data_IF_468836859271
#
_entry.id   IF_468836859271
#
_cell.length_a   1.000
_cell.length_b   1.000
_cell.length_c   1.000
_cell.angle_alpha   90.00
_cell.angle_beta   90.00
_cell.angle_gamma   90.00
#
_symmetry.space_group_name_H-M   'P 1'
#
loop_
_entity.id
_entity.type
_entity.pdbx_description
1 polymer ?
#
# COMPACT_ATOMS: atom_id res chain seq x y z
N UNK A 1 -58.71 -60.98 1.71
CA UNK A 1 -59.09 -59.79 1.00
C UNK A 1 -58.18 -58.90 1.69
N UNK A 2 -57.20 -59.01 0.35
CA UNK A 2 -56.31 -57.17 1.25
C UNK A 2 -56.90 -55.98 0.46
N UNK A 3 -56.85 -55.14 1.02
CA UNK A 3 -57.06 -53.71 1.26
C UNK A 3 -55.80 -53.30 0.26
N UNK A 4 -56.41 -52.59 -0.64
CA UNK A 4 -55.85 -51.62 -2.08
C UNK A 4 -56.51 -50.33 -1.36
N UNK A 5 -55.44 -49.41 -0.61
CA UNK A 5 -55.60 -48.20 0.19
C UNK A 5 -54.64 -47.74 -1.31
N UNK A 6 -54.62 -46.64 -1.64
CA UNK A 6 -53.92 -45.68 -2.67
C UNK A 6 -52.44 -44.82 -1.83
N UNK A 7 -51.66 -45.48 -2.39
CA UNK A 7 -50.36 -44.80 -1.50
C UNK A 7 -50.09 -43.85 -2.53
N UNK A 8 -50.80 -43.42 -2.65
CA UNK A 8 -50.58 -41.41 -3.60
C UNK A 8 -51.60 -40.59 -2.52
N UNK A 9 -50.70 -40.05 -1.59
CA UNK A 9 -51.07 -38.99 -0.83
C UNK A 9 -52.29 -37.69 -1.50
N UNK A 10 -53.06 -37.68 -0.69
CA UNK A 10 -54.48 -36.57 -1.12
C UNK A 10 -53.66 -35.29 -1.79
N UNK A 11 -53.73 -34.78 -2.62
CA UNK A 11 -53.49 -33.45 -2.77
C UNK A 11 -53.45 -32.23 -1.74
N UNK A 12 -54.30 -32.76 -0.72
CA UNK A 12 -55.19 -31.75 0.27
C UNK A 12 -53.63 -32.11 1.18
N UNK A 13 -53.09 -32.46 1.66
CA UNK A 13 -52.03 -33.09 2.68
C UNK A 13 -50.95 -32.57 2.20
N UNK A 14 -50.53 -32.92 0.52
CA UNK A 14 -49.81 -31.66 0.56
C UNK A 14 -49.79 -30.25 0.35
N UNK A 15 -51.09 -30.29 0.55
CA UNK A 15 -51.14 -28.35 0.54
C UNK A 15 -50.59 -27.62 1.88
N UNK A 16 -50.93 -28.66 2.91
CA UNK A 16 -50.65 -28.40 4.22
C UNK A 16 -49.32 -28.48 5.13
N UNK A 17 -48.93 -29.50 4.53
CA UNK A 17 -46.87 -29.58 4.77
C UNK A 17 -46.20 -27.93 3.90
N UNK A 18 -47.08 -27.26 2.83
CA UNK A 18 -45.99 -26.74 1.91
C UNK A 18 -46.32 -25.59 2.73
N UNK A 19 -47.72 -25.22 2.99
CA UNK A 19 -47.84 -24.10 3.56
C UNK A 19 -47.10 -23.81 4.91
N UNK A 20 -46.63 -24.99 6.28
CA UNK A 20 -46.27 -24.81 6.88
C UNK A 20 -44.64 -24.36 7.06
N UNK A 21 -43.82 -25.27 6.18
CA UNK A 21 -43.03 -25.06 5.72
C UNK A 21 -42.40 -23.68 5.50
N UNK A 22 -43.18 -23.33 4.09
CA UNK A 22 -43.51 -21.94 3.75
C UNK A 22 -43.50 -20.49 5.24
N UNK A 23 -44.12 -20.84 6.09
CA UNK A 23 -43.76 -20.05 7.09
C UNK A 23 -42.81 -20.14 8.26
N UNK A 24 -42.29 -21.20 8.35
CA UNK A 24 -41.03 -21.30 9.35
C UNK A 24 -39.95 -20.97 8.08
N UNK A 25 -39.53 -21.19 6.89
CA UNK A 25 -38.79 -20.51 5.89
C UNK A 25 -38.82 -18.93 6.05
N UNK A 26 -39.78 -18.32 6.13
CA UNK A 26 -40.13 -16.82 6.21
C UNK A 26 -39.29 -16.48 7.69
N UNK A 27 -39.64 -17.29 8.44
CA UNK A 27 -39.71 -16.64 9.65
C UNK A 27 -38.04 -17.27 9.82
N UNK A 28 -37.82 -17.73 9.23
CA UNK A 28 -36.27 -18.32 9.77
C UNK A 28 -35.39 -17.05 8.70
N UNK A 29 -35.13 -16.88 7.43
CA UNK A 29 -35.23 -15.39 6.64
C UNK A 29 -35.08 -14.16 7.36
N UNK A 30 -36.57 -14.22 7.66
CA UNK A 30 -36.61 -12.95 8.73
C UNK A 30 -35.83 -12.53 9.67
N UNK A 31 -35.57 -14.03 10.60
CA UNK A 31 -34.60 -13.86 12.08
C UNK A 31 -33.27 -13.74 11.40
N UNK A 32 -32.98 -14.52 10.13
CA UNK A 32 -31.49 -14.36 9.54
C UNK A 32 -31.05 -12.90 9.16
N UNK A 33 -32.20 -12.33 8.28
CA UNK A 33 -31.75 -11.06 7.89
C UNK A 33 -31.54 -10.06 8.83
N UNK A 34 -32.40 -9.97 10.47
CA UNK A 34 -32.40 -9.15 11.40
C UNK A 34 -30.65 -9.04 12.00
N UNK A 35 -30.11 -10.94 12.06
CA UNK A 35 -28.97 -10.87 13.04
C UNK A 35 -28.10 -10.23 11.82
N UNK A 36 -28.02 -10.39 10.35
CA UNK A 36 -27.06 -9.65 9.62
C UNK A 36 -27.06 -8.08 9.77
N UNK A 37 -28.21 -7.54 9.57
CA UNK A 37 -28.43 -6.26 9.97
C UNK A 37 -28.00 -6.20 11.44
N UNK A 38 -28.30 -6.48 12.94
CA UNK A 38 -27.08 -6.58 13.95
C UNK A 38 -25.50 -6.48 13.68
N UNK A 39 -25.14 -7.35 13.45
CA UNK A 39 -23.79 -7.65 12.83
C UNK A 39 -22.93 -6.46 12.20
N UNK A 40 -23.99 -6.11 10.85
CA UNK A 40 -23.50 -5.06 10.04
C UNK A 40 -23.55 -3.60 10.62
N UNK A 41 -24.79 -3.20 11.52
CA UNK A 41 -24.62 -2.02 12.93
C UNK A 41 -23.70 -2.46 13.57
N UNK A 42 -23.27 -2.94 14.48
CA UNK A 42 -21.97 -3.39 15.10
C UNK A 42 -21.13 -3.42 14.44
N UNK A 43 -20.64 -3.83 13.27
CA UNK A 43 -18.77 -3.89 12.76
C UNK A 43 -18.93 -2.12 12.25
N UNK A 44 -19.99 -1.47 11.71
CA UNK A 44 -20.10 -0.20 11.08
C UNK A 44 -19.98 0.95 13.00
N UNK A 45 -20.59 0.50 13.90
CA UNK A 45 -20.11 1.18 15.36
C UNK A 45 -18.51 0.65 15.65
N UNK A 46 -17.78 -0.11 15.75
CA UNK A 46 -16.61 -0.75 15.45
C UNK A 46 -15.83 -0.21 15.19
N UNK A 47 -16.35 0.38 13.25
CA UNK A 47 -15.07 1.09 12.37
C UNK A 47 -15.07 1.92 12.46
N UNK A 48 -16.23 2.85 12.72
CA UNK A 48 -16.31 4.30 13.60
C UNK A 48 -15.28 4.79 15.02
N UNK A 49 -15.26 3.79 15.78
CA UNK A 49 -14.45 3.85 16.42
C UNK A 49 -12.92 3.59 16.47
N UNK A 50 -12.59 2.66 15.57
CA UNK A 50 -11.27 2.47 15.46
C UNK A 50 -10.74 3.61 14.00
N UNK A 51 -11.76 4.19 13.14
CA UNK A 51 -11.17 4.94 12.72
C UNK A 51 -11.22 6.76 13.50
N UNK A 52 -11.99 6.44 14.39
CA UNK A 52 -11.96 8.20 15.82
C UNK A 52 -10.89 7.99 16.24
N UNK A 53 -10.47 6.79 16.85
CA UNK A 53 -9.02 6.10 17.68
C UNK A 53 -7.73 6.40 16.93
N UNK A 54 -7.72 5.77 15.32
CA UNK A 54 -6.89 6.37 14.26
C UNK A 54 -6.60 7.42 13.98
N UNK A 55 -7.53 8.34 14.21
CA UNK A 55 -7.10 10.03 13.57
C UNK A 55 -7.38 11.30 14.95
N UNK A 56 -8.32 10.95 15.99
CA UNK A 56 -8.79 12.25 16.86
C UNK A 56 -7.95 11.61 18.03
N UNK A 57 -7.52 10.04 18.55
CA UNK A 57 -6.67 9.79 19.52
C UNK A 57 -4.79 10.62 19.30
N UNK A 58 -4.53 10.10 18.09
CA UNK A 58 -3.77 10.03 17.81
C UNK A 58 -2.93 11.79 17.33
N UNK A 59 -3.80 12.33 17.37
CA UNK A 59 -3.43 14.44 17.69
C UNK A 59 -4.03 14.57 15.89
N UNK A 60 -4.52 13.89 15.03
CA UNK A 60 -4.93 14.39 13.45
C UNK A 60 -6.20 15.17 14.03
N UNK A 61 -6.17 16.63 14.23
CA UNK A 61 -6.70 17.72 14.64
C UNK A 61 -6.61 18.98 14.37
N UNK A 62 -7.07 20.23 13.55
CA UNK A 62 -6.56 21.11 12.89
C UNK A 62 -5.93 22.35 14.48
N UNK A 63 -6.52 21.92 15.58
CA UNK A 63 -6.14 22.42 16.73
C UNK A 63 -4.59 22.01 17.60
N UNK A 64 -4.43 20.92 17.19
CA UNK A 64 -3.24 19.84 17.63
C UNK A 64 -1.96 20.30 16.54
N UNK A 65 -2.25 21.01 15.25
CA UNK A 65 -0.99 21.53 14.49
C UNK A 65 -1.16 22.67 14.26
N UNK A 66 -1.82 23.85 14.78
CA UNK A 66 -1.85 25.18 14.87
C UNK A 66 -0.29 25.86 14.78
N UNK A 67 0.60 26.03 13.98
CA UNK A 67 1.81 26.22 14.02
C UNK A 67 2.92 25.20 14.20
N UNK A 68 2.37 24.34 13.63
CA UNK A 68 3.40 22.90 13.57
C UNK A 68 4.26 23.09 12.50
N UNK A 69 5.50 23.08 12.58
CA UNK A 69 7.02 23.03 11.80
C UNK A 69 6.84 21.90 11.29
N UNK A 70 6.10 21.20 9.96
CA UNK A 70 6.20 20.42 9.18
C UNK A 70 8.27 19.98 8.64
N UNK A 71 8.84 18.77 9.95
CA UNK A 71 10.37 18.93 9.41
C UNK A 71 11.14 18.19 8.06
N UNK A 72 10.08 17.60 7.39
CA UNK A 72 10.09 16.13 6.82
C UNK A 72 9.82 16.95 5.25
N UNK A 73 9.31 18.26 5.44
CA UNK A 73 8.81 19.01 4.59
C UNK A 73 10.09 19.93 3.91
N UNK A 74 10.90 19.93 3.91
CA UNK A 74 12.22 21.31 3.78
C UNK A 74 11.75 22.27 3.20
N UNK A 75 12.04 23.36 2.51
CA UNK A 75 12.32 24.53 2.52
C UNK A 75 10.56 25.02 2.04
N UNK A 76 9.77 24.14 1.92
CA UNK A 76 8.45 24.12 0.92
C UNK A 76 7.32 23.41 2.22
N UNK A 77 7.74 23.65 3.40
CA UNK A 77 6.45 22.60 4.33
C UNK A 77 4.99 23.26 4.37
N UNK A 78 4.97 24.48 3.68
CA UNK A 78 3.38 24.34 3.20
C UNK A 78 2.73 23.79 2.40
N UNK A 79 3.73 23.16 1.54
CA UNK A 79 3.11 21.91 0.43
C UNK A 79 3.21 20.93 0.81
N UNK A 80 5.09 20.55 0.83
CA UNK A 80 5.56 19.01 0.78
C UNK A 80 5.22 19.15 2.82
N UNK A 81 5.20 18.10 3.17
CA UNK A 81 5.38 17.46 4.53
C UNK A 81 6.10 16.29 4.67
N UNK A 82 6.63 15.64 3.03
CA UNK A 82 7.55 14.39 3.33
C UNK A 82 8.51 15.42 2.39
N UNK A 83 9.62 14.29 2.81
CA UNK A 83 10.99 14.48 2.01
C UNK A 83 10.90 14.53 0.62
N UNK A 84 11.61 14.85 -0.70
CA UNK A 84 11.49 14.71 -2.13
C UNK A 84 11.57 13.57 -2.22
N UNK A 85 12.74 13.23 -1.64
CA UNK A 85 13.27 11.30 -1.94
C UNK A 85 13.10 10.84 -0.82
N UNK A 86 12.39 9.57 -0.62
CA UNK A 86 12.00 9.03 0.90
C UNK A 86 11.94 7.47 0.25
N UNK A 87 12.59 6.53 1.31
CA UNK A 87 12.47 5.17 1.33
C UNK A 87 11.60 5.54 2.46
N UNK A 88 10.48 4.23 2.15
CA UNK A 88 9.46 3.63 2.77
C UNK A 88 9.84 2.25 3.07
N UNK A 89 10.61 2.00 4.65
CA UNK A 89 11.05 0.49 5.21
C UNK A 89 9.99 -0.10 6.26
N UNK A 90 9.59 -1.17 5.85
CA UNK A 90 8.76 -2.02 6.55
C UNK A 90 9.11 -1.95 7.94
N UNK A 91 8.85 -1.72 8.95
CA UNK A 91 8.76 -2.45 10.25
C UNK A 91 8.15 -3.47 10.83
N UNK A 92 8.59 -4.08 11.89
CA UNK A 92 8.20 -5.16 12.03
C UNK A 92 6.74 -4.71 12.56
N UNK A 93 5.63 -5.76 12.29
CA UNK A 93 4.29 -5.97 12.71
C UNK A 93 4.27 -5.21 14.54
N UNK A 94 2.91 -5.03 14.44
CA UNK A 94 3.05 -4.56 16.10
C UNK A 94 1.23 -5.68 16.63
N UNK A 95 1.26 -5.18 17.58
CA UNK A 95 -0.43 -6.23 17.70
C UNK A 95 -1.04 -5.13 17.35
N UNK A 96 -1.71 -4.03 17.04
CA UNK A 96 -2.40 -3.57 16.41
C UNK A 96 -2.60 -2.90 15.06
N UNK A 97 -1.48 -2.82 13.98
CA UNK A 97 -0.96 -3.26 12.72
C UNK A 97 0.15 -2.89 12.31
N UNK A 98 0.09 -2.64 11.11
CA UNK A 98 1.77 -3.11 10.11
C UNK A 98 1.88 -1.68 9.82
N UNK A 99 3.18 -1.29 9.80
CA UNK A 99 3.98 -0.04 9.97
C UNK A 99 5.02 0.61 8.99
N UNK A 100 5.22 1.24 8.31
CA UNK A 100 6.47 2.14 7.23
C UNK A 100 7.33 3.12 7.58
N UNK A 101 8.36 2.75 8.33
CA UNK A 101 9.13 4.35 8.34
C UNK A 101 9.33 5.18 7.00
N UNK A 102 9.02 6.30 7.22
CA UNK A 102 9.69 7.32 5.81
C UNK A 102 11.20 7.77 6.31
N UNK A 103 12.02 7.65 5.51
CA UNK A 103 13.52 7.89 5.73
C UNK A 103 13.68 8.77 4.32
N UNK A 104 14.68 9.61 4.76
CA UNK A 104 14.94 10.73 3.96
C UNK A 104 16.31 9.58 2.51
N UNK A 105 15.80 10.28 1.75
CA UNK A 105 16.88 9.45 0.95
C UNK A 105 17.52 10.77 0.01
N UNK A 106 18.33 10.53 -0.83
CA UNK A 106 19.55 11.27 -1.86
C UNK A 106 18.95 10.73 -3.42
N UNK A 107 19.44 12.01 -4.41
CA UNK A 107 19.08 11.30 -5.85
C UNK A 107 20.06 9.87 -6.32
N UNK A 108 20.71 9.52 -5.19
CA UNK A 108 21.54 8.22 -5.61
C UNK A 108 21.01 7.43 -5.05
N UNK A 109 19.83 6.92 -4.21
CA UNK A 109 18.81 6.37 -4.18
C UNK A 109 19.28 5.55 -2.53
N UNK A 110 20.22 6.24 -1.72
CA UNK A 110 20.92 6.15 -0.67
C UNK A 110 20.04 6.85 0.73
N UNK A 111 20.20 6.33 2.01
CA UNK A 111 19.64 6.53 3.10
C UNK A 111 20.12 8.17 3.23
N UNK A 112 19.70 8.90 3.30
CA UNK A 112 19.95 10.56 3.13
C UNK A 112 19.75 11.28 4.61
N UNK A 113 19.32 10.03 5.57
CA UNK A 113 19.48 10.84 7.34
C UNK A 113 18.64 9.62 8.11
N UNK A 114 18.10 10.24 9.09
CA UNK A 114 17.15 9.70 10.24
C UNK A 114 15.72 9.56 9.40
N UNK A 115 15.14 8.57 10.22
CA UNK A 115 14.04 8.33 10.01
C UNK A 115 12.95 9.58 10.31
N UNK A 116 12.04 10.24 9.54
CA UNK A 116 11.47 11.76 9.83
C UNK A 116 9.58 10.91 10.37
N UNK A 117 9.45 9.76 9.80
CA UNK A 117 8.24 9.39 10.32
C UNK A 117 7.42 8.72 9.91
N UNK A 118 6.44 8.03 10.66
CA UNK A 118 5.75 6.08 10.42
C UNK A 118 4.66 6.81 9.83
N UNK A 119 4.36 5.83 8.87
CA UNK A 119 3.01 5.35 7.90
C UNK A 119 2.44 4.58 9.22
N UNK A 120 1.08 4.58 9.74
CA UNK A 120 0.60 3.32 10.32
C UNK A 120 -0.41 2.78 9.33
N UNK A 121 -0.56 1.55 9.35
CA UNK A 121 -2.08 0.53 9.11
C UNK A 121 -3.00 0.73 10.54
N UNK A 122 -4.18 0.92 10.74
CA UNK A 122 -4.62 1.13 11.71
C UNK A 122 -5.74 0.01 10.96
N UNK A 123 -6.27 -1.22 11.55
CA UNK A 123 -6.76 -1.95 11.28
C UNK A 123 -8.35 -1.87 11.66
N UNK A 124 -9.09 -2.25 10.99
CA UNK A 124 -10.73 -1.77 11.14
C UNK A 124 -11.87 -2.90 10.58
N UNK A 125 -12.77 -3.30 10.70
CA UNK A 125 -13.40 -4.51 10.16
C UNK A 125 -14.04 -4.66 8.74
N UNK A 126 -14.38 -3.10 8.61
CA UNK A 126 -14.70 -2.98 7.23
C UNK A 126 -13.69 -2.41 6.09
N UNK A 127 -12.46 -1.41 5.96
CA UNK A 127 -11.75 -0.76 5.89
C UNK A 127 -10.81 -0.01 6.63
N UNK A 128 -9.35 -0.51 6.42
CA UNK A 128 -7.95 -0.18 7.52
C UNK A 128 -7.97 1.51 7.11
N UNK A 129 -7.56 2.57 7.83
CA UNK A 129 -7.23 3.04 8.08
C UNK A 129 -5.43 3.74 8.18
N UNK A 130 -5.31 5.06 7.74
CA UNK A 130 -3.57 5.06 7.39
C UNK A 130 -3.23 6.55 7.90
N UNK A 131 -2.22 6.65 8.63
CA UNK A 131 -2.13 7.72 9.56
C UNK A 131 -0.42 7.64 9.20
N UNK A 132 0.35 8.83 8.84
CA UNK A 132 1.13 9.67 9.48
C UNK A 132 1.89 10.29 10.57
N UNK A 133 2.26 9.95 10.94
CA UNK A 133 2.76 10.01 12.37
C UNK A 133 4.68 10.65 12.18
N UNK A 134 4.79 11.99 12.23
CA UNK A 134 5.85 12.75 12.38
C UNK A 134 6.87 12.19 14.18
N UNK A 135 7.84 11.78 13.24
CA UNK A 135 8.86 11.56 14.45
C UNK A 135 9.23 12.31 15.55
N UNK A 136 9.32 13.88 14.82
CA UNK A 136 10.38 15.12 15.70
C UNK A 136 9.33 15.20 16.96
N UNK A 137 8.12 15.52 16.45
CA UNK A 137 6.99 15.70 17.52
C UNK A 137 5.82 14.27 18.12
N UNK A 138 6.38 13.48 17.38
CA UNK A 138 5.22 12.09 17.15
C UNK A 138 3.48 13.13 17.56
N UNK A 139 3.16 13.61 16.38
CA UNK A 139 2.39 14.19 15.70
C UNK A 139 1.84 13.53 14.83
N UNK A 140 0.30 13.19 14.37
CA UNK A 140 -0.46 12.49 13.04
C UNK A 140 -0.07 14.17 12.12
N UNK A 141 0.48 13.98 10.84
CA UNK A 141 0.25 15.08 10.57
C UNK A 141 -0.87 14.64 8.98
N UNK A 142 -1.16 13.78 8.50
CA UNK A 142 -1.58 13.20 7.59
C UNK A 142 -2.66 11.85 7.50
N UNK A 143 -3.62 12.21 7.12
CA UNK A 143 -4.48 10.59 6.80
C UNK A 143 -5.03 10.11 5.68
N UNK A 144 -4.98 8.57 5.56
CA UNK A 144 -5.45 8.83 4.52
C UNK A 144 -6.65 7.21 4.70
N UNK A 145 -8.32 7.52 3.51
CA UNK A 145 -9.00 6.46 3.98
C UNK A 145 -9.43 6.00 2.83
N UNK A 146 -10.57 4.83 2.70
CA UNK A 146 -11.34 4.27 1.39
C UNK A 146 -12.89 5.36 2.00
N UNK A 147 -13.11 5.23 0.48
CA UNK A 147 -13.90 6.61 0.23
C UNK A 147 -15.01 4.71 -0.65
N UNK A 148 -16.00 4.34 0.99
CA UNK A 148 -16.58 3.29 0.51
C UNK A 148 -17.66 3.03 -0.36
N UNK A 149 -18.58 4.13 -1.21
CA UNK A 149 -19.94 4.40 -2.18
C UNK A 149 -18.91 4.39 -3.70
N UNK A 150 -17.88 4.43 -3.61
CA UNK A 150 -17.11 4.28 -4.88
C UNK A 150 -16.27 2.81 -5.24
N UNK A 151 -16.95 2.49 -6.59
CA UNK A 151 -16.25 1.14 -7.22
C UNK A 151 -14.96 1.32 -7.15
N UNK A 152 -14.26 -0.12 -6.73
CA UNK A 152 -13.11 -0.01 -7.44
C UNK A 152 -11.85 0.43 -5.82
N UNK A 153 -10.71 0.62 -5.71
CA UNK A 153 -9.90 1.70 -5.24
C UNK A 153 -9.82 2.80 -5.02
N UNK A 154 -10.10 3.65 -4.07
CA UNK A 154 -11.09 4.60 -4.13
C UNK A 154 -10.71 5.48 -2.53
N UNK A 155 -9.67 6.14 -2.29
CA UNK A 155 -8.54 6.35 -1.05
C UNK A 155 -8.81 8.28 -1.01
N UNK A 156 -9.28 8.74 -0.01
CA UNK A 156 -8.69 10.36 0.03
C UNK A 156 -7.51 10.12 0.97
N UNK A 157 -6.60 11.13 0.50
CA UNK A 157 -5.26 11.94 1.71
C UNK A 157 -5.59 12.85 1.96
N UNK A 158 -5.72 13.51 3.03
CA UNK A 158 -5.81 14.72 3.30
C UNK A 158 -4.80 14.72 4.55
N UNK A 159 -4.67 16.37 4.68
CA UNK A 159 -3.84 16.92 6.31
C UNK A 159 -4.45 16.67 7.33
N UNK A 160 -4.19 16.54 8.42
CA UNK A 160 -4.88 16.74 9.39
C UNK A 160 -4.73 18.67 10.10
N UNK A 161 -3.92 18.79 10.07
CA UNK A 161 -4.37 20.23 9.86
C UNK A 161 -5.57 21.21 9.61
N UNK A 162 -6.39 20.58 8.23
CA UNK A 162 -7.17 21.12 7.47
C UNK A 162 -6.59 21.74 6.18
N UNK A 163 -5.30 22.18 5.99
CA UNK A 163 -4.65 23.03 5.26
C UNK A 163 -4.12 21.86 3.98
N UNK A 164 -4.42 22.46 2.82
CA UNK A 164 -3.79 22.13 1.86
C UNK A 164 -4.98 21.31 1.27
N UNK A 165 -4.59 20.75 -0.09
CA UNK A 165 -5.64 20.73 -0.77
C UNK A 165 -6.88 19.04 -0.08
N UNK A 166 -7.70 18.50 -1.09
CA UNK A 166 -7.91 17.23 -0.78
C UNK A 166 -7.95 15.98 -1.80
N UNK A 167 -6.92 15.29 -1.49
CA UNK A 167 -6.50 14.06 -2.86
C UNK A 167 -7.31 13.05 -2.68
N UNK A 168 -7.76 12.88 -4.18
CA UNK A 168 -8.61 12.01 -4.17
C UNK A 168 -7.80 10.79 -5.27
N UNK A 169 -7.54 9.22 -4.66
CA UNK A 169 -6.66 8.27 -5.35
C UNK A 169 -7.87 7.08 -5.77
N UNK A 170 -8.16 7.59 -7.40
CA UNK A 170 -9.22 6.54 -7.56
C UNK A 170 -8.61 5.75 -8.81
N UNK A 171 -9.01 4.19 -8.56
CA UNK A 171 -9.05 3.68 -9.99
C UNK A 171 -10.21 3.93 -11.37
N UNK A 172 -11.30 4.38 -10.27
CA UNK A 172 -12.86 4.79 -11.20
C UNK A 172 -12.99 3.92 -12.09
N UNK A 173 -13.09 4.61 -13.36
CA UNK A 173 -13.60 3.51 -14.70
C UNK A 173 -12.67 2.20 -15.31
N UNK A 174 -11.38 2.58 -14.40
CA UNK A 174 -10.57 2.05 -14.98
C UNK A 174 -10.10 0.49 -14.37
N UNK A 175 -11.57 0.19 -13.36
CA UNK A 175 -11.62 -0.81 -12.26
C UNK A 175 -12.00 -2.27 -13.00
N UNK A 176 -12.70 -1.89 -14.03
CA UNK A 176 -13.30 -3.20 -15.15
C UNK A 176 -11.97 -3.27 -15.86
N UNK A 177 -10.92 -2.46 -16.55
CA UNK A 177 -10.07 -2.75 -17.20
C UNK A 177 -8.67 -3.03 -16.30
N UNK A 178 -8.45 -2.36 -15.39
CA UNK A 178 -7.34 -3.44 -14.35
C UNK A 178 -7.99 -5.08 -13.72
N UNK A 179 -8.90 -5.20 -13.87
CA UNK A 179 -9.58 -6.92 -13.67
C UNK A 179 -9.27 -7.32 -14.78
N UNK A 180 -9.52 -6.63 -15.95
CA UNK A 180 -9.10 -7.64 -16.87
C UNK A 180 -7.39 -7.66 -17.65
N UNK A 181 -6.68 -6.83 -17.32
CA UNK A 181 -5.43 -6.85 -17.75
C UNK A 181 -4.67 -7.74 -16.48
N UNK A 182 -5.05 -8.02 -15.11
CA UNK A 182 -4.55 -9.04 -14.16
C UNK A 182 -5.24 -10.27 -14.70
N UNK A 183 -6.28 -10.57 -15.53
CA UNK A 183 -7.07 -11.71 -15.76
C UNK A 183 -5.86 -11.91 -16.91
N UNK A 184 -5.45 -11.47 -18.02
CA UNK A 184 -4.65 -11.92 -18.75
C UNK A 184 -3.02 -11.73 -18.65
N UNK A 185 -2.56 -11.39 -17.25
CA UNK A 185 -1.50 -11.21 -16.69
C UNK A 185 -0.42 -10.28 -17.46
N UNK A 186 -0.88 -9.12 -17.85
CA UNK A 186 -0.33 -7.60 -18.71
C UNK A 186 0.61 -7.18 -17.81
N UNK A 187 1.70 -6.77 -18.53
CA UNK A 187 3.05 -6.41 -17.74
C UNK A 187 2.46 -4.90 -16.81
N UNK A 188 1.59 -4.04 -17.07
CA UNK A 188 0.57 -3.30 -16.24
C UNK A 188 -0.13 -3.39 -15.60
N UNK A 189 0.16 -3.61 -14.83
CA UNK A 189 -1.73 -4.54 -13.75
C UNK A 189 -2.22 -3.57 -13.56
N UNK A 190 -2.01 -1.88 -12.57
CA UNK A 190 -3.33 -1.40 -12.72
C UNK A 190 -3.02 0.17 -12.74
N UNK A 191 -3.71 0.97 -12.96
CA UNK A 191 -3.90 2.39 -13.82
C UNK A 191 -4.93 2.91 -12.15
N UNK A 192 -4.50 3.88 -11.89
CA UNK A 192 -5.33 5.11 -11.08
C UNK A 192 -5.03 6.38 -11.37
N UNK A 193 -6.03 7.06 -11.27
CA UNK A 193 -6.61 8.52 -11.32
C UNK A 193 -6.09 9.29 -9.90
N UNK A 194 -5.44 10.45 -9.97
CA UNK A 194 -4.81 11.22 -8.52
C UNK A 194 -5.75 12.84 -8.99
N UNK A 195 -7.13 12.58 -8.55
CA UNK A 195 -7.54 14.18 -8.12
C UNK A 195 -7.18 15.02 -7.13
N UNK A 196 -6.80 16.30 -7.01
CA UNK A 196 -6.42 17.61 -6.37
C UNK A 196 -8.12 18.38 -6.60
N UNK A 197 -8.52 18.55 -5.12
CA UNK A 197 -9.58 19.05 -5.20
C UNK A 197 -10.66 19.25 -6.54
N UNK A 198 -10.43 17.90 -7.10
CA UNK A 198 -11.79 17.26 -8.15
C UNK A 198 -10.90 17.39 -8.84
N UNK A 199 -10.25 18.13 -9.64
CA UNK A 199 -8.97 17.99 -10.49
C UNK A 199 -8.62 16.89 -10.96
N UNK A 200 -8.40 16.61 -12.11
CA UNK A 200 -7.61 15.09 -12.34
C UNK A 200 -5.86 15.54 -12.52
N UNK A 201 -5.00 15.31 -11.98
CA UNK A 201 -3.82 15.99 -12.40
C UNK A 201 -3.05 14.96 -12.37
N UNK A 202 -2.96 13.98 -12.23
CA UNK A 202 -2.18 12.61 -12.32
C UNK A 202 -2.27 11.47 -12.71
N UNK A 203 -1.57 10.64 -12.96
CA UNK A 203 -2.38 9.12 -13.53
C UNK A 203 -1.05 8.51 -12.80
N UNK A 204 -1.38 7.26 -11.79
CA UNK A 204 -0.02 6.59 -11.54
C UNK A 204 -0.62 5.14 -11.80
N UNK A 205 0.24 4.94 -12.08
CA UNK A 205 0.85 3.22 -12.97
C UNK A 205 1.45 2.15 -12.46
N UNK A 206 1.10 0.85 -12.01
CA UNK A 206 1.49 0.26 -11.62
C UNK A 206 2.16 -1.32 -12.38
N UNK A 207 3.62 -1.29 -11.92
CA UNK A 207 4.29 -2.19 -12.82
C UNK A 207 4.19 -3.78 -11.72
N UNK A 208 3.53 -4.85 -12.29
CA UNK A 208 3.72 -6.03 -11.23
C UNK A 208 5.15 -7.05 -12.16
N UNK A 209 5.26 -6.86 -13.64
CA UNK A 209 6.19 -7.93 -14.35
C UNK A 209 7.63 -7.43 -13.99
N UNK A 210 8.24 -8.26 -13.63
CA UNK A 210 9.84 -7.52 -13.20
C UNK A 210 9.95 -6.89 -12.02
N UNK A 211 10.27 -5.56 -11.92
CA UNK A 211 10.50 -5.09 -10.85
C UNK A 211 9.15 -4.37 -10.29
N UNK A 212 8.97 -4.85 -9.26
CA UNK A 212 7.19 -3.70 -8.44
C UNK A 212 7.60 -2.20 -8.50
N UNK A 213 7.32 -1.54 -9.28
CA UNK A 213 7.43 -0.06 -9.24
C UNK A 213 5.70 0.32 -10.03
N UNK A 214 5.64 2.02 -9.36
CA UNK A 214 4.66 2.55 -9.77
C UNK A 214 5.29 3.70 -10.52
N UNK A 215 4.40 4.24 -11.39
CA UNK A 215 4.91 5.88 -12.11
C UNK A 215 4.13 6.34 -12.32
N UNK A 216 4.27 8.16 -12.21
CA UNK A 216 3.24 8.77 -11.52
C UNK A 216 3.80 10.03 -13.04
N UNK A 217 2.33 10.23 -13.82
CA UNK A 217 3.07 10.71 -14.70
C UNK A 217 1.49 12.36 -14.69
N UNK A 218 2.03 13.54 -15.03
CA UNK A 218 0.75 14.16 -14.95
C UNK A 218 0.58 13.79 -16.36
N UNK A 219 -0.87 15.00 -16.10
CA UNK A 219 -2.15 14.72 -17.64
C UNK A 219 -1.71 15.87 -18.45
N UNK A 220 -0.58 16.66 -17.69
CA UNK A 220 -0.85 17.90 -18.91
C UNK A 220 0.09 17.46 -19.93
N UNK A 221 0.12 18.86 -20.93
CA UNK A 221 0.66 18.32 -21.75
C UNK A 221 2.14 18.31 -21.55
N UNK A 222 2.47 16.55 -22.34
CA UNK A 222 3.78 15.73 -22.35
C UNK A 222 3.63 15.23 -21.40
N UNK A 223 2.79 14.27 -20.62
CA UNK A 223 2.63 13.14 -20.07
C UNK A 223 4.16 13.36 -19.00
N UNK A 224 4.87 14.11 -18.43
CA UNK A 224 6.32 13.66 -17.91
C UNK A 224 5.88 13.07 -16.69
N UNK A 225 6.77 12.03 -16.30
CA UNK A 225 6.68 11.33 -15.38
C UNK A 225 6.99 12.76 -14.20
N UNK A 226 6.35 12.57 -13.16
CA UNK A 226 6.24 13.40 -11.53
C UNK A 226 6.85 12.69 -10.80
N UNK A 227 6.42 11.67 -10.38
CA UNK A 227 7.35 10.63 -9.39
C UNK A 227 7.51 9.46 -9.69
N UNK A 228 8.05 9.11 -9.66
CA UNK A 228 8.35 6.74 -9.53
C UNK A 228 8.35 6.60 -7.87
N UNK A 229 7.96 5.20 -7.84
CA UNK A 229 8.07 4.31 -6.80
C UNK A 229 8.96 2.86 -7.30
N UNK A 230 9.62 2.54 -6.26
CA UNK A 230 10.52 1.00 -6.74
C UNK A 230 10.41 0.83 -5.91
N UNK A 231 9.98 -1.17 -5.61
CA UNK A 231 10.68 -1.73 -4.14
C UNK A 231 12.21 -2.05 -4.93
N UNK A 232 13.43 -2.05 -3.63
CA UNK A 232 14.13 -1.75 -4.13
C UNK A 232 15.20 -2.67 -3.42
N UNK A 233 14.57 -3.24 -2.25
CA UNK A 233 14.95 -4.74 -1.58
C UNK A 233 12.98 -5.20 -0.66
N UNK A 234 13.76 -6.56 -0.96
CA UNK A 234 13.00 -7.27 -0.04
C UNK A 234 13.22 -8.11 1.09
N UNK A 235 14.61 -7.36 1.57
CA UNK A 235 15.59 -8.03 2.49
C UNK A 235 16.40 -7.25 3.26
N UNK A 236 15.28 -5.73 3.60
CA UNK A 236 16.09 -4.92 4.56
C UNK A 236 16.36 -5.82 6.02
N UNK A 237 17.47 -5.32 6.51
CA UNK A 237 17.65 -6.14 7.79
C UNK A 237 16.87 -7.92 7.41
N UNK A 238 16.72 -8.83 6.37
CA UNK A 238 16.77 -9.86 5.84
C UNK A 238 15.06 -10.41 5.72
N UNK A 239 14.30 -9.21 5.84
CA UNK A 239 12.80 -9.87 5.89
C UNK A 239 11.78 -8.60 5.67
N UNK A 240 12.50 -7.57 5.91
CA UNK A 240 11.33 -6.34 5.13
C UNK A 240 11.86 -5.66 4.13
N UNK A 241 10.77 -5.35 3.34
CA UNK A 241 10.66 -4.44 2.35
C UNK A 241 11.14 -2.65 2.20
N UNK A 242 11.54 -2.37 1.15
CA UNK A 242 11.71 -0.67 1.07
C UNK A 242 11.45 -0.70 -0.07
N UNK A 243 10.36 0.26 -0.06
CA UNK A 243 10.59 1.01 -1.38
C UNK A 243 11.05 1.99 -1.48
N UNK A 244 12.12 2.99 -2.42
CA UNK A 244 12.47 4.06 -3.35
C UNK A 244 11.08 4.75 -3.76
N UNK A 245 10.96 5.80 -3.04
CA UNK A 245 10.03 7.09 -3.89
C UNK A 245 10.94 8.00 -4.07
N UNK A 246 10.58 8.41 -5.56
CA UNK A 246 11.59 9.95 -6.11
C UNK A 246 10.98 10.81 -6.49
N UNK A 247 10.45 11.69 -5.93
CA UNK A 247 9.32 13.14 -6.93
C UNK A 247 10.72 13.89 -7.37
N UNK A 248 9.98 14.01 -8.68
CA UNK A 248 11.06 14.98 -9.56
C UNK A 248 10.44 16.64 -9.04
N UNK A 249 11.71 16.89 -8.84
CA UNK A 249 11.33 18.55 -8.79
C UNK A 249 11.24 19.55 -10.54
N UNK A 250 9.74 19.68 -10.29
CA UNK A 250 9.41 20.46 -11.44
C UNK A 250 9.04 21.49 -11.05
N UNK A 251 9.42 22.69 -11.59
CA UNK A 251 9.38 24.41 -11.47
C UNK A 251 7.58 24.65 -11.17
N UNK A 252 6.18 23.46 -11.72
CA UNK A 252 5.46 23.27 -10.97
C UNK A 252 5.32 22.27 -10.39
N UNK A 253 5.38 21.92 -9.55
CA UNK A 253 5.47 21.02 -8.14
C UNK A 253 3.74 20.66 -8.46
N UNK A 254 3.16 19.60 -9.66
CA UNK A 254 1.47 19.58 -9.72
C UNK A 254 1.13 18.31 -8.12
N UNK A 255 1.93 17.82 -7.55
CA UNK A 255 1.21 16.66 -6.83
C UNK A 255 2.71 16.73 -5.83
N UNK A 256 1.70 16.90 -4.50
CA UNK A 256 2.94 17.10 -3.08
C UNK A 256 3.15 15.99 -2.76
N UNK A 257 4.46 15.55 -2.37
CA UNK A 257 5.24 14.53 -1.96
C UNK A 257 4.68 13.65 -1.58
N UNK A 258 3.84 14.13 -0.34
CA UNK A 258 2.90 13.04 0.49
C UNK A 258 2.11 12.05 -0.30
N UNK A 259 1.63 12.40 -1.31
CA UNK A 259 0.94 11.89 -2.00
C UNK A 259 1.62 11.25 -2.94
N UNK A 260 2.38 11.20 -3.14
CA UNK A 260 3.43 9.65 -3.65
C UNK A 260 4.03 8.57 -2.72
N UNK A 261 4.29 9.07 -1.49
CA UNK A 261 4.26 8.22 -0.71
C UNK A 261 3.11 7.91 -0.04
N UNK A 262 2.10 8.31 0.20
CA UNK A 262 0.96 7.42 0.93
C UNK A 262 0.39 6.57 -0.69
N UNK A 263 0.45 6.96 -2.18
CA UNK A 263 -0.28 5.90 -3.00
C UNK A 263 1.24 4.58 -3.06
N UNK A 264 2.21 4.96 -2.99
CA UNK A 264 3.35 3.90 -3.09
C UNK A 264 2.96 3.04 -1.49
N UNK A 265 2.58 3.16 -0.55
CA UNK A 265 2.30 2.81 0.68
C UNK A 265 1.39 1.91 0.21
N UNK A 266 0.13 2.05 0.10
CA UNK A 266 -1.08 1.60 -0.89
C UNK A 266 -0.88 0.05 -1.54
N UNK A 267 0.64 0.48 -2.42
CA UNK A 267 0.63 -0.25 -2.77
C UNK A 267 1.75 -1.75 -2.09
N UNK A 268 2.89 -0.86 -1.39
CA UNK A 268 3.65 -1.35 -0.34
C UNK A 268 2.49 -2.76 0.59
N UNK A 269 2.03 -1.87 0.93
CA UNK A 269 0.62 -3.34 1.85
C UNK A 269 0.31 -3.94 1.14
N UNK A 270 -0.36 -3.87 -0.48
CA UNK A 270 -0.86 -4.89 -0.70
C UNK A 270 0.09 -6.17 -1.37
N UNK A 271 1.47 -5.73 -1.85
CA UNK A 271 2.47 -6.75 -1.73
C UNK A 271 2.77 -7.10 -0.60
N UNK A 272 2.91 -6.69 0.36
CA UNK A 272 3.42 -7.40 1.43
C UNK A 272 2.40 -8.63 1.96
N UNK A 273 0.98 -8.31 1.85
CA UNK A 273 -0.56 -9.52 2.30
C UNK A 273 -0.42 -10.51 0.97
N UNK A 274 0.24 -10.25 -0.57
CA UNK A 274 0.27 -11.46 -1.11
C UNK A 274 1.47 -11.89 -0.71
N UNK A 275 2.48 -11.77 -0.51
CA UNK A 275 3.73 -12.42 -0.33
C UNK A 275 3.46 -13.41 0.80
N UNK A 276 2.78 -12.23 2.15
CA UNK A 276 2.32 -13.62 3.34
C UNK A 276 1.19 -14.61 3.27
N UNK A 277 0.58 -14.30 1.80
CA UNK A 277 -0.16 -15.26 1.63
C UNK A 277 0.05 -16.22 1.31
N UNK A 278 0.74 -16.25 0.25
CA UNK A 278 2.12 -17.37 -0.19
C UNK A 278 2.77 -18.24 0.69
N UNK A 279 3.53 -17.35 1.19
CA UNK A 279 4.06 -18.14 2.65
C UNK A 279 3.42 -18.95 3.31
N UNK A 280 2.03 -18.80 3.74
CA UNK A 280 1.49 -19.45 4.54
C UNK A 280 0.65 -20.55 3.33
N UNK A 281 0.49 -20.67 2.61
CA UNK A 281 0.15 -21.71 1.30
C UNK A 281 1.00 -22.19 1.38
N UNK A 282 2.30 -21.95 1.03
CA UNK A 282 3.61 -23.09 1.23
C UNK A 282 3.38 -24.09 2.34
N UNK A 283 3.65 -23.32 3.83
CA UNK A 283 3.65 -23.88 4.95
C UNK A 283 2.62 -25.02 5.21
N UNK A 284 1.14 -24.36 4.75
CA UNK A 284 0.30 -25.47 5.20
C UNK A 284 0.48 -27.00 3.93
N UNK A 285 1.19 -26.56 2.71
CA UNK A 285 1.27 -27.35 1.67
C UNK A 285 1.95 -28.96 2.55
N UNK A 286 3.32 -28.25 2.97
CA UNK A 286 4.19 -29.02 3.46
C UNK A 286 3.47 -29.76 4.07
N UNK A 287 2.87 -29.41 5.23
CA UNK A 287 2.40 -30.23 6.42
C UNK A 287 1.59 -31.89 5.82
N UNK A 288 1.31 -31.31 4.50
CA UNK A 288 0.26 -32.84 4.31
C UNK A 288 0.70 -33.54 3.35
N UNK A 289 2.56 -33.19 3.33
CA UNK A 289 3.32 -34.63 2.97
C UNK A 289 4.01 -35.01 3.44
N UNK A 290 4.05 -34.43 5.21
CA UNK A 290 4.79 -35.57 6.32
C UNK A 290 4.61 -36.48 6.85
N UNK A 291 2.94 -37.13 6.17
CA UNK A 291 3.25 -38.54 6.94
C UNK A 291 3.65 -39.58 6.48
N UNK A 292 4.78 -39.21 5.08
CA UNK A 292 5.42 -40.33 5.07
C UNK A 292 6.19 -40.66 6.24
N UNK A 293 6.61 -41.73 6.71
CA UNK A 293 7.33 -41.81 7.83
C UNK A 293 8.93 -41.18 7.69
N UNK A 294 9.41 -40.60 8.67
CA UNK A 294 10.91 -39.87 8.34
C UNK A 294 11.69 -40.63 8.81
N UNK A 295 11.80 -42.43 9.42
CA UNK A 295 12.56 -42.98 9.25
C UNK A 295 14.06 -43.47 8.03
N UNK A 296 13.24 -43.58 7.21
CA UNK A 296 14.22 -43.98 5.65
C UNK A 296 14.71 -42.45 5.19
N UNK A 297 14.71 -41.39 5.65
CA UNK A 297 15.09 -39.97 5.74
C UNK A 297 16.33 -40.11 5.96
N UNK A 298 17.56 -40.66 6.18
CA UNK A 298 19.13 -40.47 6.44
C UNK A 298 19.31 -39.21 5.63
N UNK A 299 19.50 -38.46 6.78
CA UNK A 299 20.05 -37.05 6.04
C UNK A 299 21.48 -37.28 5.99
N UNK A 300 21.95 -37.50 5.29
CA UNK A 300 23.36 -37.07 4.33
C UNK A 300 23.73 -35.75 4.39
N UNK A 301 23.86 -35.64 5.71
CA UNK A 301 24.60 -34.36 5.90
C UNK A 301 26.25 -34.37 5.40
N UNK A 302 25.70 -33.66 4.11
CA UNK A 302 26.99 -32.77 3.11
C UNK A 302 28.17 -31.74 4.04
N UNK A 303 28.56 -32.96 4.56
CA UNK A 303 30.25 -32.20 5.50
C UNK A 303 30.84 -31.65 4.00
N UNK A 304 30.16 -30.29 3.63
CA UNK A 304 30.89 -29.53 3.16
C UNK A 304 31.61 -28.31 3.90
N UNK A 305 32.76 -28.76 4.69
CA UNK A 305 33.49 -27.85 5.54
C UNK A 305 34.62 -27.71 4.75
N UNK A 306 34.55 -26.86 3.26
CA UNK A 306 36.02 -26.69 2.70
C UNK A 306 35.48 -25.57 1.80
N UNK A 307 35.81 -24.85 1.53
CA UNK A 307 36.81 -23.80 1.76
C UNK A 307 36.75 -22.20 1.97
N UNK A 308 37.30 -21.84 3.23
CA UNK A 308 37.44 -20.25 2.84
C UNK A 308 39.02 -20.11 2.15
N UNK A 309 38.46 -19.93 0.54
CA UNK A 309 39.47 -19.36 -0.17
C UNK A 309 39.62 -17.56 -0.26
N UNK A 310 40.62 -17.40 0.97
CA UNK A 310 40.71 -15.93 0.76
C UNK A 310 41.50 -15.73 -0.70
N UNK A 311 40.30 -14.97 -1.06
CA UNK A 311 41.26 -14.62 -2.94
C UNK A 311 41.09 -13.25 -2.53
N UNK A 312 42.51 -12.68 -2.08
CA UNK A 312 42.85 -11.35 -2.07
C UNK A 312 42.66 -10.98 -3.42
N UNK A 313 41.76 -9.37 -4.02
CA UNK A 313 41.68 -9.32 -5.38
C UNK A 313 43.19 -7.88 -5.41
N UNK A 314 44.16 -8.08 -6.12
CA UNK A 314 45.10 -7.36 -6.53
C UNK A 314 44.41 -5.32 -6.51
N UNK A 315 44.57 -4.98 -6.02
CA UNK A 315 44.76 -3.64 -6.39
C UNK A 315 45.37 -2.99 -7.49
N UNK A 316 44.43 -2.48 -8.23
CA UNK A 316 44.76 -2.10 -9.81
C UNK A 316 44.70 -0.81 -9.43
N UNK A 317 46.01 -0.15 -9.73
CA UNK A 317 46.38 1.08 -9.85
C UNK A 317 45.65 1.73 -10.98
N UNK A 318 44.50 3.15 -10.42
CA UNK A 318 44.00 3.70 -11.04
C UNK A 318 44.96 4.32 -12.35
N UNK A 319 45.15 4.92 -13.76
CA UNK A 319 45.70 5.45 -13.79
C UNK A 319 45.66 6.96 -13.76
N UNK A 320 46.88 7.51 -13.79
CA UNK A 320 47.46 8.95 -13.28
C UNK A 320 46.62 10.09 -14.07
N UNK A 321 46.27 11.20 -13.22
CA UNK A 321 45.76 11.95 -14.05
C UNK A 321 45.92 12.57 -15.20
N UNK A 322 44.90 13.02 -15.92
CA UNK A 322 44.58 13.55 -17.68
C UNK A 322 44.61 14.70 -17.08
N UNK A 323 45.37 15.56 -16.77
CA UNK A 323 45.08 17.24 -16.58
C UNK A 323 44.93 17.50 -17.87
N UNK A 324 43.73 18.06 -17.83
CA UNK A 324 43.11 19.04 -19.26
C UNK A 324 43.44 20.75 -18.89
N UNK A 325 43.72 20.63 -19.48
CA UNK A 325 44.01 22.57 -19.30
C UNK A 325 43.43 23.21 -19.51
N UNK A 326 43.03 23.82 -18.48
CA UNK A 326 41.55 25.21 -18.53
C UNK A 326 41.84 25.88 -19.80
N UNK A 327 41.02 26.53 -20.24
CA UNK A 327 40.83 27.49 -21.52
C UNK A 327 40.45 28.40 -20.63
N UNK A 328 40.94 29.44 -20.23
CA UNK A 328 40.50 30.93 -20.35
C UNK A 328 40.40 31.82 -20.89
N UNK A 329 38.95 31.59 -21.19
CA UNK A 329 39.12 33.00 -22.36
C UNK A 329 37.92 33.81 -22.06
N UNK A 330 38.09 34.57 -21.74
CA UNK A 330 37.11 35.68 -20.82
C UNK A 330 37.71 36.94 -22.20
N UNK A 331 36.48 37.29 -23.12
CA UNK A 331 36.68 38.17 -24.00
C UNK A 331 35.28 38.45 -24.59
N UNK A 332 35.03 39.26 -23.65
CA UNK A 332 33.66 40.12 -24.10
C UNK A 332 34.01 41.59 -23.22
N UNK A 333 34.86 42.41 -23.80
CA UNK A 333 34.74 44.25 -23.61
C UNK A 333 34.55 43.99 -25.09
N UNK A 334 33.72 45.25 -25.03
CA UNK A 334 33.20 46.44 -26.23
C UNK A 334 31.70 45.97 -26.92
N UNK A 335 30.71 45.78 -26.89
CA UNK A 335 30.18 46.90 -27.73
C UNK A 335 29.32 48.26 -27.27
N UNK A 336 29.13 48.97 -27.22
CA UNK A 336 28.59 50.51 -27.09
C UNK A 336 27.56 50.34 -28.40
#
# INVERSE_FOLDING_TARGET
MASTEPLIATDAEESGCRATIRKYCKKFFEGLLIIFLVVFILAWIVQAFCYFWATTWTGCTPNNLKGYAYPGGGGNASFNVLPKHSLLAERPPVWYGDSFEVIPSNEASSVGGAPVGVWWQTWGPIFPTYTYEDNANSQTTLYMRRKLLRIGQCHVIARCDGTGPVITFTEGLNWFSNRLRKFFQMNQAMSYKIYVDDKLVAIAEETQLGFQSMTFRSVDEGRSAVASSVLQSRHFHGQYDEWLVDNKDKEENVLPYYVSSATTLLFAFYTLHQDRRKVKAEESSDKHHSDSPKFLAAEVRNVSAVSNLSTALPVNKLPEEVIIPVLTKNDTDRFI
#
